data_IF_625781422914
#
_entry.id   IF_625781422914
#
_cell.length_a   1.000
_cell.length_b   1.000
_cell.length_c   1.000
_cell.angle_alpha   90.00
_cell.angle_beta   90.00
_cell.angle_gamma   90.00
#
_symmetry.space_group_name_H-M   'P 1'
#
loop_
_entity.id
_entity.type
_entity.pdbx_description
1 polymer ?
#
# COMPACT_ATOMS: atom_id res chain seq x y z
N UNK A 1 -5.48 8.94 -31.48
CA UNK A 1 -5.94 8.86 -32.95
C UNK A 1 -5.98 7.42 -32.94
N UNK A 2 -6.38 6.42 -33.50
CA UNK A 2 -5.87 5.00 -33.66
C UNK A 2 -5.98 4.76 -35.25
N UNK A 3 -4.83 3.50 -35.27
CA UNK A 3 -4.66 2.73 -36.38
C UNK A 3 -4.09 1.44 -36.00
N UNK A 4 -5.36 0.97 -36.68
CA UNK A 4 -5.94 -0.59 -36.88
C UNK A 4 -5.60 -1.09 -37.91
N UNK A 5 -4.32 -2.00 -37.81
CA UNK A 5 -4.45 -2.64 -39.14
C UNK A 5 -4.59 -4.03 -39.72
N UNK A 6 -5.57 -4.44 -40.37
CA UNK A 6 -6.33 -5.79 -40.52
C UNK A 6 -5.51 -6.05 -41.36
N UNK A 7 -4.79 -7.09 -41.18
CA UNK A 7 -4.17 -8.46 -42.35
C UNK A 7 -5.52 -9.45 -42.83
N UNK A 8 -6.11 -9.68 -44.10
CA UNK A 8 -6.97 -10.19 -44.78
C UNK A 8 -5.65 -11.38 -45.41
N UNK A 9 -5.89 -12.73 -44.71
CA UNK A 9 -5.39 -13.52 -45.66
C UNK A 9 -6.18 -14.62 -45.90
N UNK A 10 -6.66 -14.93 -47.38
CA UNK A 10 -7.24 -15.33 -48.01
C UNK A 10 -7.49 -17.11 -47.77
N UNK A 11 -8.73 -17.65 -48.27
CA UNK A 11 -9.38 -18.60 -48.21
C UNK A 11 -9.03 -19.56 -48.90
N UNK A 12 -8.08 -20.91 -49.10
CA UNK A 12 -8.21 -22.41 -49.86
C UNK A 12 -8.97 -23.14 -49.45
N UNK A 13 -9.61 -23.12 -50.15
CA UNK A 13 -11.04 -24.34 -49.85
C UNK A 13 -10.45 -25.82 -50.08
N UNK A 14 -10.08 -26.52 -49.44
CA UNK A 14 -9.61 -28.21 -49.13
C UNK A 14 -10.80 -28.99 -48.84
N UNK A 15 -11.91 -29.71 -49.70
CA UNK A 15 -12.83 -30.50 -49.48
C UNK A 15 -12.24 -31.72 -48.82
N UNK A 16 -12.48 -32.11 -47.41
CA UNK A 16 -12.08 -33.19 -47.27
C UNK A 16 -12.94 -33.72 -46.13
N UNK A 17 -13.61 -35.36 -46.55
CA UNK A 17 -14.81 -35.97 -46.01
C UNK A 17 -13.95 -36.22 -44.22
N UNK A 18 -14.97 -36.20 -43.40
CA UNK A 18 -15.69 -37.03 -42.28
C UNK A 18 -14.44 -36.83 -40.84
N UNK A 19 -14.84 -36.39 -39.54
CA UNK A 19 -14.86 -37.05 -38.81
C UNK A 19 -15.44 -35.52 -37.48
N UNK A 20 -16.53 -36.08 -37.01
CA UNK A 20 -17.42 -35.56 -36.47
C UNK A 20 -16.83 -35.46 -34.71
N UNK A 21 -15.72 -34.45 -34.90
CA UNK A 21 -15.76 -34.07 -33.15
C UNK A 21 -16.07 -33.45 -32.41
N UNK A 22 -16.82 -33.81 -31.86
CA UNK A 22 -17.64 -32.54 -30.62
C UNK A 22 -16.70 -31.81 -29.87
N UNK A 23 -16.42 -30.45 -30.77
CA UNK A 23 -15.75 -28.98 -30.42
C UNK A 23 -16.44 -29.38 -28.65
N UNK A 24 -15.88 -29.68 -27.79
CA UNK A 24 -15.82 -29.57 -26.49
C UNK A 24 -16.05 -28.18 -26.32
N UNK A 25 -16.93 -27.34 -26.14
CA UNK A 25 -16.47 -25.93 -25.41
C UNK A 25 -16.17 -25.96 -24.16
N UNK A 26 -15.28 -26.00 -23.88
CA UNK A 26 -14.14 -25.24 -23.08
C UNK A 26 -15.28 -24.09 -22.44
N UNK A 27 -15.99 -24.02 -21.67
CA UNK A 27 -16.36 -22.98 -21.03
C UNK A 27 -14.89 -22.54 -20.55
N UNK A 28 -14.78 -21.22 -20.45
CA UNK A 28 -13.88 -20.68 -19.70
C UNK A 28 -13.99 -21.52 -18.21
N UNK A 29 -13.25 -22.03 -17.46
CA UNK A 29 -13.42 -22.64 -16.36
C UNK A 29 -13.55 -21.30 -15.54
N UNK A 30 -14.27 -20.98 -15.11
CA UNK A 30 -14.84 -20.29 -13.49
C UNK A 30 -13.77 -20.79 -13.20
N UNK A 31 -12.57 -20.17 -12.41
CA UNK A 31 -11.85 -20.69 -11.45
C UNK A 31 -12.65 -21.83 -10.22
N UNK A 32 -12.46 -22.87 -10.38
CA UNK A 32 -12.70 -23.50 -9.53
C UNK A 32 -12.01 -24.06 -8.54
N UNK A 33 -12.00 -23.01 -7.20
CA UNK A 33 -12.51 -23.33 -5.86
C UNK A 33 -11.64 -24.36 -5.54
N UNK A 34 -10.98 -24.36 -4.87
CA UNK A 34 -9.99 -24.13 -3.88
C UNK A 34 -10.02 -22.74 -3.21
N UNK A 35 -11.66 -22.66 -2.19
CA UNK A 35 -11.67 -21.60 -1.39
C UNK A 35 -10.59 -21.18 -0.79
N UNK A 36 -10.71 -20.06 -0.10
CA UNK A 36 -9.38 -19.44 0.96
C UNK A 36 -9.80 -19.91 1.76
N UNK A 37 -8.43 -20.26 2.47
CA UNK A 37 -8.21 -20.36 3.88
C UNK A 37 -6.83 -19.88 4.44
N UNK A 38 -7.24 -19.72 5.99
CA UNK A 38 -5.86 -19.04 6.62
C UNK A 38 -4.57 -19.64 5.65
N UNK A 39 -3.96 -20.30 5.28
CA UNK A 39 -2.61 -20.52 4.84
C UNK A 39 -2.89 -19.50 3.32
N UNK A 40 -4.06 -18.97 2.94
CA UNK A 40 -3.93 -17.94 1.87
C UNK A 40 -3.15 -16.78 2.31
N UNK A 41 -3.25 -16.27 3.27
CA UNK A 41 -2.54 -15.20 4.43
C UNK A 41 -1.51 -15.89 4.71
N UNK A 42 -0.24 -16.19 4.32
CA UNK A 42 1.23 -16.53 5.00
C UNK A 42 2.48 -15.84 4.54
N UNK A 43 3.10 -15.27 5.50
CA UNK A 43 4.23 -14.36 5.25
C UNK A 43 4.39 -13.12 5.72
N UNK A 44 5.10 -11.74 4.92
CA UNK A 44 5.44 -10.97 5.36
C UNK A 44 4.57 -10.09 4.43
N UNK A 45 3.90 -8.60 4.81
CA UNK A 45 3.62 -7.96 4.33
C UNK A 45 3.40 -6.50 4.80
N UNK A 46 2.97 -5.43 3.94
CA UNK A 46 3.35 -3.81 4.42
C UNK A 46 1.84 -3.55 4.52
N UNK A 47 1.41 -2.62 5.14
CA UNK A 47 0.22 -1.82 5.50
C UNK A 47 1.24 0.00 5.06
N UNK A 48 -0.41 0.60 5.16
CA UNK A 48 -0.51 2.05 5.44
C UNK A 48 -1.64 2.08 5.36
N UNK A 49 -2.10 2.66 6.14
CA UNK A 49 -3.28 3.08 7.03
C UNK A 49 -3.70 4.91 7.44
N UNK A 50 -4.75 5.26 7.27
CA UNK A 50 -5.41 6.33 8.06
C UNK A 50 -6.74 6.31 7.98
N UNK A 51 -7.14 7.43 8.91
CA UNK A 51 -8.61 7.01 9.44
C UNK A 51 -8.53 8.27 10.44
N UNK A 52 -9.78 8.11 11.37
CA UNK A 52 -10.60 9.03 12.36
C UNK A 52 -11.06 8.07 13.38
N UNK A 53 -11.16 8.70 14.56
CA UNK A 53 -11.54 7.85 15.67
C UNK A 53 -12.87 9.40 15.74
N UNK A 54 -14.00 8.34 16.79
CA UNK A 54 -15.05 9.54 16.80
C UNK A 54 -15.66 8.77 18.41
N UNK A 55 -15.46 9.75 19.53
CA UNK A 55 -16.52 10.07 20.65
C UNK A 55 -17.97 9.47 20.65
N UNK A 56 -18.50 9.40 21.85
CA UNK A 56 -20.17 8.84 21.78
C UNK A 56 -21.10 9.82 21.49
N UNK A 57 -20.47 11.24 21.35
CA UNK A 57 -21.59 12.36 20.58
C UNK A 57 -20.73 12.66 19.27
N UNK A 58 -20.38 11.91 18.75
CA UNK A 58 -20.24 12.01 17.46
C UNK A 58 -19.11 13.47 16.57
N UNK A 59 -18.59 13.80 17.84
CA UNK A 59 -17.28 14.89 17.14
C UNK A 59 -16.08 13.65 17.20
N UNK A 60 -15.16 14.04 16.54
CA UNK A 60 -13.55 13.40 16.12
C UNK A 60 -12.61 14.09 17.30
N UNK A 61 -12.06 12.83 18.00
CA UNK A 61 -11.19 12.88 18.96
C UNK A 61 -9.99 12.36 17.98
N UNK A 62 -9.64 11.69 17.78
CA UNK A 62 -8.62 11.79 17.01
C UNK A 62 -7.97 11.41 15.49
N UNK A 63 -7.22 11.76 14.77
CA UNK A 63 -6.59 11.21 13.09
C UNK A 63 -5.61 10.26 14.01
N UNK A 64 -5.65 9.40 13.23
CA UNK A 64 -4.44 8.70 12.22
C UNK A 64 -3.96 7.59 11.81
N UNK A 65 -2.79 7.68 11.48
CA UNK A 65 -1.84 7.20 10.06
C UNK A 65 -0.80 5.69 10.95
N UNK A 66 -1.46 5.21 10.03
CA UNK A 66 -0.37 4.07 10.46
C UNK A 66 0.72 3.13 9.72
N UNK A 67 1.90 2.52 9.52
CA UNK A 67 2.62 2.22 8.40
C UNK A 67 3.06 1.02 9.08
N UNK A 68 3.42 0.12 8.09
CA UNK A 68 4.42 -0.79 9.19
C UNK A 68 4.22 -2.30 8.37
N UNK A 69 4.73 -3.23 9.04
CA UNK A 69 4.86 -4.94 8.81
C UNK A 69 4.17 -5.97 9.67
N UNK A 70 3.60 -6.45 8.67
CA UNK A 70 2.57 -7.84 9.26
C UNK A 70 3.39 -9.41 9.14
N UNK A 71 3.32 -10.11 9.88
CA UNK A 71 3.70 -11.54 9.50
C UNK A 71 2.35 -12.07 9.63
N UNK A 72 2.44 -12.60 8.84
CA UNK A 72 0.94 -13.82 8.88
C UNK A 72 1.49 -15.17 8.89
N UNK A 73 1.23 -16.07 9.86
CA UNK A 73 1.78 -17.49 10.09
C UNK A 73 0.93 -18.59 9.28
N UNK A 74 -0.17 -18.64 8.58
CA UNK A 74 -0.40 -18.93 7.74
C UNK A 74 -1.57 -20.00 8.38
N UNK A 75 -1.48 -19.92 9.90
CA UNK A 75 -2.63 -20.85 10.46
C UNK A 75 -3.41 -20.22 11.93
N UNK A 76 -3.30 -19.05 11.86
CA UNK A 76 -4.23 -18.19 12.41
C UNK A 76 -3.81 -16.70 13.42
N UNK A 77 -2.54 -16.69 13.35
CA UNK A 77 -1.87 -15.44 14.15
C UNK A 77 -1.26 -14.58 13.19
N UNK A 78 -0.99 -13.49 13.88
CA UNK A 78 -0.19 -12.94 13.09
C UNK A 78 0.94 -11.97 14.10
N UNK A 79 1.48 -11.11 13.60
CA UNK A 79 2.43 -10.50 14.38
C UNK A 79 2.97 -9.28 13.96
N UNK A 80 3.46 -7.74 14.34
CA UNK A 80 3.92 -6.89 13.41
C UNK A 80 4.02 -5.82 14.43
N UNK A 81 5.39 -4.77 13.35
CA UNK A 81 5.71 -3.50 14.24
C UNK A 81 5.21 -2.40 13.00
N UNK A 82 5.33 -1.29 13.78
CA UNK A 82 5.27 -0.13 12.42
C UNK A 82 5.42 1.24 13.36
N UNK A 83 4.94 2.50 12.80
CA UNK A 83 4.93 3.65 13.36
C UNK A 83 3.78 4.25 12.99
N UNK A 84 2.73 4.90 14.46
CA UNK A 84 1.56 5.10 14.51
C UNK A 84 1.73 7.01 14.54
N UNK A 85 1.48 7.70 13.71
CA UNK A 85 1.63 9.22 14.23
C UNK A 85 -0.39 9.22 14.26
N UNK A 86 -0.47 9.57 15.64
CA UNK A 86 -1.67 10.13 16.67
C UNK A 86 -2.33 11.53 17.06
N UNK A 87 -2.92 12.17 16.28
CA UNK A 87 -2.90 13.91 16.08
C UNK A 87 -1.23 13.88 15.92
N UNK A 88 -0.66 14.02 14.85
CA UNK A 88 0.57 14.32 14.63
C UNK A 88 1.78 13.68 15.85
N UNK A 89 1.54 13.31 17.18
CA UNK A 89 2.80 12.54 17.40
C UNK A 89 2.85 10.83 16.83
N UNK A 90 4.13 10.68 17.19
CA UNK A 90 4.78 9.98 16.67
C UNK A 90 5.71 8.59 17.37
N UNK A 91 4.92 7.31 17.30
CA UNK A 91 4.95 6.19 18.07
C UNK A 91 5.35 5.22 17.61
N UNK A 92 6.60 4.36 17.57
CA UNK A 92 6.47 3.26 16.93
C UNK A 92 5.14 2.06 17.87
N UNK A 93 4.98 1.55 17.11
CA UNK A 93 4.02 0.07 17.30
C UNK A 93 4.76 -1.07 17.00
N UNK A 94 4.02 -1.94 18.49
CA UNK A 94 4.34 -3.56 18.23
C UNK A 94 3.18 -4.06 18.78
N UNK A 95 3.12 -4.80 17.60
CA UNK A 95 1.29 -5.40 17.54
C UNK A 95 1.23 -7.28 17.24
N UNK A 96 -0.11 -7.86 17.93
CA UNK A 96 0.04 -9.22 17.85
C UNK A 96 -1.53 -8.95 17.46
N UNK A 97 -1.94 -11.01 17.06
CA UNK A 97 -2.96 -10.60 17.06
C UNK A 97 -3.55 -11.85 15.94
N UNK A 98 -5.03 -12.12 15.86
CA UNK A 98 -5.49 -13.48 15.48
C UNK A 98 -6.21 -13.06 13.75
N UNK A 99 -6.38 -13.93 13.11
CA UNK A 99 -6.95 -13.62 12.11
C UNK A 99 -8.22 -15.37 11.61
N UNK A 100 -9.04 -14.88 10.84
CA UNK A 100 -9.70 -15.75 10.26
C UNK A 100 -10.03 -15.85 8.59
N UNK A 101 -9.69 -16.52 7.94
CA UNK A 101 -9.95 -16.57 6.16
C UNK A 101 -11.44 -17.71 6.10
N UNK A 102 -12.05 -17.36 5.66
CA UNK A 102 -13.54 -18.02 4.82
C UNK A 102 -13.39 -18.59 4.09
N UNK A 103 -14.27 -19.81 3.08
CA UNK A 103 -13.74 -20.21 1.51
C UNK A 103 -14.03 -18.99 0.69
N UNK A 104 -15.09 -17.94 1.26
CA UNK A 104 -15.53 -17.17 -0.01
C UNK A 104 -14.01 -16.26 0.14
N UNK A 105 -13.16 -16.02 0.55
CA UNK A 105 -12.17 -15.07 0.65
C UNK A 105 -12.20 -14.11 1.54
N UNK A 106 -13.44 -14.24 2.05
CA UNK A 106 -13.69 -12.35 3.32
C UNK A 106 -12.97 -13.70 4.44
N UNK A 107 -12.60 -12.52 5.30
CA UNK A 107 -12.28 -13.07 6.73
C UNK A 107 -12.47 -11.56 7.71
N UNK A 108 -11.58 -11.60 9.03
CA UNK A 108 -11.55 -11.51 10.30
C UNK A 108 -10.29 -10.83 10.98
N UNK A 109 -9.87 -10.37 11.19
CA UNK A 109 -8.67 -9.95 11.98
C UNK A 109 -8.77 -9.03 13.33
N UNK A 110 -8.16 -9.69 14.75
CA UNK A 110 -8.21 -8.73 16.19
C UNK A 110 -6.49 -8.59 16.16
N UNK A 111 -6.32 -7.15 16.46
CA UNK A 111 -5.41 -6.39 16.32
C UNK A 111 -4.42 -6.36 17.76
N UNK A 112 -4.03 -6.57 18.23
CA UNK A 112 -3.34 -5.64 19.91
C UNK A 112 -2.07 -5.20 19.78
N UNK A 113 -2.01 -4.04 20.48
CA UNK A 113 -1.01 -4.13 21.19
C UNK A 113 -0.17 -2.51 20.03
N UNK A 114 -0.01 -1.47 21.19
CA UNK A 114 -0.07 -0.32 20.15
C UNK A 114 -1.28 0.19 19.63
N UNK A 115 -1.20 -0.63 18.55
CA UNK A 115 -2.05 -0.71 17.78
C UNK A 115 -3.41 -1.58 18.09
N UNK A 116 -4.60 -1.00 18.46
CA UNK A 116 -5.65 -2.00 18.30
C UNK A 116 -7.10 -1.85 17.38
N UNK A 117 -6.86 -2.81 16.89
CA UNK A 117 -8.32 -2.54 15.51
C UNK A 117 -9.10 -4.04 15.08
N UNK A 118 -10.41 -4.28 15.43
CA UNK A 118 -11.32 -5.44 14.93
C UNK A 118 -11.35 -5.06 13.40
N UNK A 119 -11.07 -5.70 12.10
CA UNK A 119 -11.13 -6.08 10.95
C UNK A 119 -11.79 -6.80 10.22
N UNK A 120 -12.61 -6.09 9.07
CA UNK A 120 -13.10 -6.96 8.16
C UNK A 120 -12.40 -7.12 6.62
N UNK A 121 -12.13 -8.07 6.26
CA UNK A 121 -11.91 -8.23 4.97
C UNK A 121 -11.76 -8.84 4.40
N UNK A 122 -10.94 -8.69 2.52
CA UNK A 122 -11.26 -9.75 2.07
C UNK A 122 -10.06 -9.53 1.11
N UNK A 123 -9.70 -10.85 0.68
CA UNK A 123 -8.25 -11.27 -0.21
C UNK A 123 -8.42 -10.85 -1.39
N UNK A 124 -7.69 -11.07 -1.63
CA UNK A 124 -7.37 -10.00 -3.60
C UNK A 124 -5.96 -10.87 -4.23
N UNK A 125 -6.15 -11.66 -5.50
CA UNK A 125 -5.63 -12.02 -5.77
C UNK A 125 -4.82 -13.39 -5.42
N UNK A 126 -5.71 -14.23 -4.42
CA UNK A 126 -5.56 -15.63 -3.71
C UNK A 126 -4.47 -14.73 -2.35
N UNK A 127 -4.66 -13.88 -2.23
CA UNK A 127 -3.97 -13.33 -0.71
C UNK A 127 -2.72 -12.20 -0.66
N UNK A 128 -2.41 -11.64 -2.38
CA UNK A 128 -1.23 -10.87 -2.61
C UNK A 128 -1.57 -9.41 -2.23
N UNK A 129 -2.60 -9.19 -2.03
CA UNK A 129 -3.55 -7.84 -1.33
C UNK A 129 -4.52 -8.25 -0.32
N UNK A 130 -4.60 -7.46 0.80
CA UNK A 130 -6.23 -7.81 1.56
C UNK A 130 -6.47 -6.19 1.45
N UNK A 131 -7.81 -6.20 1.05
CA UNK A 131 -8.89 -4.84 1.48
C UNK A 131 -9.66 -5.33 2.65
N UNK A 132 -8.98 -4.24 3.50
CA UNK A 132 -9.73 -4.35 4.94
C UNK A 132 -10.50 -2.84 5.34
N UNK A 133 -11.08 -3.33 6.22
CA UNK A 133 -11.87 -1.71 6.88
C UNK A 133 -11.57 -2.41 8.39
N UNK A 134 -11.43 -0.88 9.16
CA UNK A 134 -12.07 -1.15 10.63
C UNK A 134 -14.08 -1.25 10.67
N UNK A 135 -13.92 -1.98 12.17
CA UNK A 135 -14.91 -2.00 12.89
C UNK A 135 -15.33 -1.82 13.45
N UNK A 136 -14.78 -1.39 14.71
CA UNK A 136 -14.32 -0.81 16.09
C UNK A 136 -15.81 0.40 16.14
N UNK A 137 -16.39 0.25 16.93
CA UNK A 137 -17.11 1.59 16.88
C UNK A 137 -16.79 2.93 17.11
N UNK A 138 -17.36 3.60 16.25
CA UNK A 138 -16.47 4.84 16.58
C UNK A 138 -15.31 5.40 15.84
N UNK A 139 -14.58 4.14 14.60
CA UNK A 139 -13.62 4.27 13.83
C UNK A 139 -13.97 4.07 12.13
N UNK A 140 -13.58 4.97 11.57
CA UNK A 140 -13.46 5.21 10.27
C UNK A 140 -12.20 4.82 9.61
N UNK A 141 -12.03 4.01 8.75
CA UNK A 141 -10.59 3.35 8.32
C UNK A 141 -11.07 2.43 7.78
N UNK A 142 -9.92 2.37 6.04
CA UNK A 142 -9.92 1.93 5.04
C UNK A 142 -8.46 1.39 4.50
N UNK A 143 -8.26 -0.05 4.68
CA UNK A 143 -6.16 0.28 4.20
C UNK A 143 -6.53 -1.07 2.69
N UNK A 144 -5.11 -0.65 2.83
CA UNK A 144 -4.32 -2.37 2.01
C UNK A 144 -3.35 -2.44 2.73
N UNK A 145 -3.45 -3.94 2.36
CA UNK A 145 -2.09 -4.78 3.29
C UNK A 145 -1.80 -5.49 1.86
N UNK A 146 -0.27 -5.36 1.30
CA UNK A 146 0.22 -5.53 0.26
C UNK A 146 1.44 -6.94 0.76
N UNK A 147 1.89 -8.10 -0.16
CA UNK A 147 2.73 -9.22 0.53
C UNK A 147 4.23 -8.52 -0.10
N UNK A 148 4.62 -8.94 0.87
CA UNK A 148 6.36 -7.80 0.49
C UNK A 148 7.26 -8.42 -0.96
N UNK A 149 6.75 -9.94 -1.12
CA UNK A 149 7.21 -11.19 -2.49
C UNK A 149 8.38 -10.39 -2.32
N UNK A 150 9.20 -10.42 -1.61
CA UNK A 150 10.30 -10.28 -1.41
C UNK A 150 11.35 -11.29 -0.45
N UNK A 151 12.04 -12.05 -0.73
CA UNK A 151 13.03 -12.84 0.56
C UNK A 151 14.06 -11.88 1.68
N UNK A 152 14.18 -10.91 0.99
CA UNK A 152 14.96 -10.33 1.64
C UNK A 152 15.16 -8.94 1.07
N UNK A 153 15.83 -7.79 1.69
CA UNK A 153 15.79 -6.44 0.85
C UNK A 153 17.16 -5.84 0.92
N UNK A 154 17.41 -5.11 0.33
CA UNK A 154 18.67 -3.60 0.13
C UNK A 154 18.08 -2.39 -0.44
N UNK A 155 18.75 -1.13 -0.59
CA UNK A 155 18.71 0.15 -1.54
C UNK A 155 18.33 -0.72 -2.70
N UNK A 156 18.68 -1.60 -3.27
CA UNK A 156 18.34 -1.63 -4.97
C UNK A 156 17.28 -2.38 -5.18
N UNK A 157 16.60 -2.90 -3.71
CA UNK A 157 15.17 -3.14 -3.86
C UNK A 157 14.09 -1.57 -4.40
N UNK A 158 14.51 -0.49 -4.05
CA UNK A 158 13.64 0.64 -4.25
C UNK A 158 14.17 1.54 -5.28
N UNK A 159 14.80 0.77 -6.43
CA UNK A 159 15.56 1.29 -7.46
C UNK A 159 14.33 1.52 -8.61
N UNK A 160 14.39 3.34 -9.25
CA UNK A 160 13.11 3.22 -10.47
C UNK A 160 12.94 4.43 -10.42
N UNK A 161 12.04 4.65 -11.21
CA UNK A 161 11.03 6.18 -10.77
C UNK A 161 9.30 5.34 -10.09
N UNK A 162 9.23 6.09 -9.33
CA UNK A 162 7.86 5.69 -8.49
C UNK A 162 7.18 7.22 -8.58
N UNK A 163 5.67 7.05 -8.53
CA UNK A 163 4.60 8.06 -8.22
C UNK A 163 4.40 7.71 -7.02
N UNK A 164 3.97 9.22 -6.24
CA UNK A 164 2.24 8.47 -5.30
C UNK A 164 1.48 10.07 -5.78
N UNK A 165 0.21 9.65 -4.77
CA UNK A 165 -0.96 10.31 -4.70
C UNK A 165 -1.27 9.96 -2.87
N UNK A 166 -1.51 11.45 -2.23
CA UNK A 166 -1.83 11.21 -1.04
C UNK A 166 -2.25 12.31 -0.23
N UNK A 167 -3.49 12.30 0.94
CA UNK A 167 -3.67 13.09 1.81
C UNK A 167 -3.44 12.66 2.72
N UNK A 168 -3.31 13.81 3.88
CA UNK A 168 -3.15 13.79 5.31
C UNK A 168 -3.31 14.81 6.26
N UNK A 169 -2.77 15.32 7.23
CA UNK A 169 -3.13 16.26 8.13
C UNK A 169 -1.98 16.71 8.52
N UNK A 170 -2.12 18.49 8.93
CA UNK A 170 -1.09 18.81 9.62
C UNK A 170 -1.41 19.20 11.38
N UNK A 171 -1.08 19.13 12.50
CA UNK A 171 -1.19 19.41 13.30
C UNK A 171 -0.31 19.92 14.35
N UNK A 172 -0.86 21.20 15.30
CA UNK A 172 -0.46 21.78 15.85
C UNK A 172 -0.37 22.01 17.33
N UNK A 173 0.13 22.88 17.95
CA UNK A 173 -0.50 23.22 19.45
C UNK A 173 -1.70 22.97 19.92
N UNK A 174 -2.99 24.13 18.51
CA UNK A 174 -4.20 24.03 18.99
C UNK A 174 -5.11 22.84 18.66
N UNK A 175 -4.44 21.78 17.61
CA UNK A 175 -4.83 20.35 17.17
C UNK A 175 -4.59 20.73 15.29
N UNK A 176 -5.69 20.51 15.23
CA UNK A 176 -5.21 20.09 13.78
C UNK A 176 -5.57 21.38 13.09
N UNK A 177 -4.06 21.98 12.21
CA UNK A 177 -3.93 23.25 11.23
C UNK A 177 -4.47 22.74 9.52
N UNK A 178 -4.77 21.85 8.99
CA UNK A 178 -5.13 21.91 8.21
C UNK A 178 -5.12 20.67 7.46
N UNK A 179 -5.49 20.10 6.58
CA UNK A 179 -5.41 19.38 5.23
C UNK A 179 -4.53 19.37 4.43
N UNK A 180 -3.58 18.59 3.67
CA UNK A 180 -2.67 18.78 2.92
C UNK A 180 -3.26 17.14 2.13
N UNK A 181 -2.59 17.56 0.92
CA UNK A 181 -3.04 16.41 -0.29
C UNK A 181 -1.65 16.28 -0.95
N UNK A 182 -1.05 15.74 -1.70
CA UNK A 182 0.10 15.68 -2.31
C UNK A 182 0.45 14.63 -3.72
N UNK A 183 0.90 15.12 -4.48
CA UNK A 183 1.01 14.53 -5.61
C UNK A 183 2.91 14.40 -6.00
N UNK A 184 3.41 13.42 -6.35
CA UNK A 184 4.74 13.46 -6.75
C UNK A 184 5.44 11.96 -7.67
N UNK A 185 6.64 12.34 -7.72
CA UNK A 185 7.09 12.03 -8.87
C UNK A 185 8.91 11.66 -8.11
N UNK A 186 9.53 10.45 -7.80
CA UNK A 186 10.58 10.02 -6.80
C UNK A 186 11.36 9.38 -8.20
N UNK A 187 12.71 9.56 -8.06
CA UNK A 187 13.46 8.87 -8.75
C UNK A 187 14.32 8.41 -7.87
N UNK A 188 14.49 6.85 -7.62
CA UNK A 188 15.58 6.26 -6.71
C UNK A 188 16.83 5.62 -8.00
N UNK A 189 18.14 6.08 -7.12
CA UNK A 189 18.93 5.49 -7.96
C UNK A 189 19.16 3.96 -7.62
N UNK A 190 18.88 3.38 -6.34
CA UNK A 190 19.09 1.90 -5.60
C UNK A 190 20.00 2.05 -5.01
N UNK A 191 20.51 2.92 -4.67
CA UNK A 191 22.30 3.01 -4.00
C UNK A 191 21.58 3.89 -2.54
N UNK A 192 20.70 4.43 -2.20
CA UNK A 192 20.73 5.34 -1.05
C UNK A 192 20.44 6.59 -1.49
N UNK A 193 19.89 7.51 -2.70
CA UNK A 193 19.79 8.60 -2.95
C UNK A 193 18.27 8.38 -3.75
N UNK A 194 17.25 10.13 -3.49
CA UNK A 194 16.44 9.94 -4.31
C UNK A 194 16.34 11.22 -4.84
N UNK A 195 15.71 12.19 -6.32
CA UNK A 195 15.48 12.85 -6.11
C UNK A 195 14.07 13.06 -6.66
N UNK A 196 13.42 13.99 -6.18
CA UNK A 196 11.61 14.46 -6.34
C UNK A 196 11.30 15.88 -6.63
N UNK A 197 10.00 15.56 -7.29
CA UNK A 197 9.22 16.98 -7.74
C UNK A 197 7.89 16.20 -7.50
N UNK A 198 7.41 17.44 -6.43
CA UNK A 198 5.92 17.17 -6.03
C UNK A 198 5.18 18.09 -6.11
N UNK A 199 3.41 18.49 -6.09
CA UNK A 199 3.03 19.26 -6.14
C UNK A 199 1.91 19.13 -4.33
N UNK A 200 1.92 19.76 -4.12
CA UNK A 200 1.19 19.80 -2.41
C UNK A 200 0.13 21.24 -2.24
N UNK A 201 -1.39 20.65 -2.26
CA UNK A 201 -2.60 21.46 -1.84
C UNK A 201 -2.67 21.70 -0.55
N UNK A 202 -2.26 22.53 0.64
CA UNK A 202 -2.37 22.67 1.85
C UNK A 202 -3.99 24.08 1.73
N UNK A 203 -4.63 23.62 2.70
CA UNK A 203 -6.03 24.06 2.79
C UNK A 203 -6.99 24.42 1.29
N UNK A 204 -5.97 23.77 0.70
CA UNK A 204 -6.15 24.08 -1.26
C UNK A 204 -5.55 25.15 -1.61
N UNK A 205 -4.49 25.84 -0.71
CA UNK A 205 -3.46 26.29 -1.21
C UNK A 205 -2.12 25.22 -1.98
N UNK A 206 -1.98 25.98 -3.22
CA UNK A 206 -1.32 25.05 -4.00
C UNK A 206 0.45 25.32 -3.83
N UNK A 207 1.56 24.84 -3.58
CA UNK A 207 2.78 24.47 -3.90
C UNK A 207 3.41 23.61 -4.56
N UNK A 208 4.50 23.86 -5.44
CA UNK A 208 5.49 23.03 -5.93
C UNK A 208 6.66 23.38 -5.47
N UNK A 209 7.33 21.95 -5.72
CA UNK A 209 9.01 22.13 -5.23
C UNK A 209 9.81 20.42 -5.55
N UNK A 210 11.04 20.99 -5.43
CA UNK A 210 11.23 19.83 -5.63
C UNK A 210 12.35 19.30 -4.46
N UNK A 211 12.45 17.89 -4.22
CA UNK A 211 13.25 17.73 -3.21
C UNK A 211 14.96 16.49 -3.55
N UNK A 212 15.64 16.55 -2.39
CA UNK A 212 16.72 15.98 -2.38
C UNK A 212 16.98 14.82 -1.55
N UNK A 213 16.32 13.70 -1.29
CA UNK A 213 16.94 12.95 -0.19
C UNK A 213 17.68 11.66 -0.15
N UNK A 214 17.71 11.13 1.01
CA UNK A 214 18.55 10.01 1.52
C UNK A 214 17.89 9.12 2.12
N UNK A 215 18.27 7.82 1.88
CA UNK A 215 17.45 6.18 2.21
C UNK A 215 18.36 5.10 2.24
N UNK A 216 17.60 4.14 3.40
CA UNK A 216 18.17 3.32 3.60
C UNK A 216 17.33 1.97 3.95
N UNK A 217 17.37 0.84 3.29
CA UNK A 217 16.43 -0.30 3.45
C UNK A 217 16.85 -1.78 4.35
N UNK A 218 16.82 -2.10 5.47
CA UNK A 218 17.02 -3.05 5.98
C UNK A 218 16.52 -4.26 5.72
N UNK A 219 17.20 -5.42 5.72
CA UNK A 219 16.76 -6.74 5.05
C UNK A 219 14.86 -7.26 5.02
N UNK A 220 14.34 -7.14 6.10
CA UNK A 220 12.82 -7.09 6.36
C UNK A 220 12.06 -6.33 5.59
N UNK A 221 12.77 -5.48 4.24
CA UNK A 221 12.00 -4.54 3.20
C UNK A 221 11.37 -3.13 4.61
N UNK A 222 11.73 -3.34 5.53
CA UNK A 222 11.26 -1.94 6.15
C UNK A 222 12.62 -0.87 6.22
N UNK A 223 11.99 0.21 6.05
CA UNK A 223 13.36 1.63 6.00
C UNK A 223 12.98 2.85 6.34
N UNK A 224 13.86 3.97 6.51
CA UNK A 224 13.75 4.87 6.68
C UNK A 224 14.39 6.14 5.38
N UNK A 225 13.69 7.12 5.04
CA UNK A 225 14.13 8.04 4.48
C UNK A 225 14.24 9.40 4.73
N UNK A 226 15.16 10.41 4.63
CA UNK A 226 15.04 11.79 4.82
C UNK A 226 14.92 12.60 3.10
N UNK A 227 14.10 13.80 3.27
CA UNK A 227 13.65 14.43 2.09
C UNK A 227 13.60 15.81 2.26
N UNK A 228 14.98 16.22 1.45
CA UNK A 228 15.25 18.17 1.65
C UNK A 228 14.28 18.68 0.77
N UNK A 229 13.30 19.83 0.79
CA UNK A 229 12.74 20.45 0.23
C UNK A 229 13.68 21.52 -0.20
N UNK A 230 13.56 22.39 -1.82
CA UNK A 230 13.90 23.31 -2.08
C UNK A 230 13.25 24.19 -2.95
N UNK A 231 13.75 25.42 -2.61
CA UNK A 231 14.68 26.14 -1.77
C UNK A 231 14.73 26.09 -0.41
N UNK A 232 13.13 26.09 0.02
CA UNK A 232 13.08 25.81 1.76
C UNK A 232 14.16 25.47 2.67
N UNK A 233 14.92 24.62 2.43
CA UNK A 233 15.43 23.38 3.24
C UNK A 233 14.92 22.82 4.13
N UNK A 234 13.42 22.55 3.97
CA UNK A 234 12.47 21.92 4.86
C UNK A 234 12.76 20.34 4.95
N UNK A 235 13.03 20.01 5.97
CA UNK A 235 13.13 18.40 5.43
C UNK A 235 12.03 17.17 6.29
N UNK A 236 11.53 16.32 5.44
CA UNK A 236 10.71 15.43 6.01
C UNK A 236 11.22 14.18 6.33
N UNK A 237 11.02 13.60 6.86
CA UNK A 237 11.75 12.10 7.89
C UNK A 237 10.09 11.15 7.28
N UNK A 238 10.66 9.97 6.45
CA UNK A 238 9.81 9.32 6.49
C UNK A 238 10.13 7.47 7.02
N UNK A 239 8.93 6.75 7.80
CA UNK A 239 9.48 5.64 7.43
C UNK A 239 8.59 5.10 6.53
N UNK A 240 9.14 3.50 5.87
CA UNK A 240 8.52 2.78 4.52
C UNK A 240 8.60 1.23 4.79
N UNK A 241 7.79 1.02 4.23
CA UNK A 241 7.67 -0.46 4.13
C UNK A 241 7.82 -1.16 2.48
N UNK A 242 9.32 -1.99 2.04
CA UNK A 242 8.69 -2.00 0.48
C UNK A 242 7.87 -3.54 0.37
N UNK A 243 6.57 -3.21 -0.84
CA UNK A 243 5.96 -4.55 -0.83
C UNK A 243 5.79 -4.96 -2.55
N UNK A 244 5.11 -5.77 -2.91
CA UNK A 244 5.41 -6.12 -4.26
C UNK A 244 6.32 -6.17 -5.33
N UNK A 245 7.52 -6.71 -4.63
CA UNK A 245 8.60 -7.37 -5.32
C UNK A 245 9.55 -6.03 -5.71
N UNK A 246 8.99 -4.83 -4.98
CA UNK A 246 9.93 -3.56 -5.49
C UNK A 246 8.78 -2.69 -6.16
N UNK A 247 7.53 -3.37 -6.66
CA UNK A 247 6.91 -2.63 -7.48
C UNK A 247 6.39 -1.30 -6.23
N UNK A 248 6.03 -1.69 -5.08
CA UNK A 248 5.57 -0.57 -4.43
C UNK A 248 6.13 -0.37 -3.22
N UNK A 249 5.85 0.74 -2.54
CA UNK A 249 5.92 1.07 -1.32
C UNK A 249 4.66 1.94 -0.39
N UNK A 250 4.95 1.13 0.74
CA UNK A 250 3.33 2.28 2.02
C UNK A 250 4.84 2.82 2.81
N UNK A 251 4.36 4.19 3.13
CA UNK A 251 5.16 5.25 3.67
C UNK A 251 4.14 6.03 4.71
N UNK A 252 4.74 6.30 5.55
CA UNK A 252 4.26 7.63 6.78
C UNK A 252 5.26 8.85 6.70
N UNK A 253 4.94 9.85 7.13
CA UNK A 253 5.56 10.92 7.49
C UNK A 253 5.67 10.56 8.46
N UNK A 254 7.09 10.72 9.26
CA UNK A 254 7.35 10.81 10.67
C UNK A 254 7.79 12.12 11.31
N UNK A 255 7.48 13.42 10.40
CA UNK A 255 7.75 14.24 10.98
C UNK A 255 6.66 14.67 12.16
N UNK A 256 7.07 15.48 13.29
CA UNK A 256 5.85 15.72 14.40
C UNK A 256 5.19 16.67 13.74
N UNK A 257 3.30 16.47 14.00
CA UNK A 257 2.35 16.79 13.57
C UNK A 257 2.21 16.66 12.05
N UNK A 258 2.73 15.69 11.83
CA UNK A 258 2.39 14.67 10.37
C UNK A 258 0.90 13.55 10.75
N UNK A 259 0.68 13.53 9.93
CA UNK A 259 -0.72 12.66 9.91
C UNK A 259 -1.01 12.37 8.88
N UNK A 260 -0.09 11.52 7.94
CA UNK A 260 0.10 11.63 6.60
C UNK A 260 0.45 10.09 6.09
N UNK A 261 0.41 9.06 5.62
CA UNK A 261 1.07 8.30 5.29
C UNK A 261 0.08 8.12 3.98
N UNK A 262 0.71 6.85 2.79
CA UNK A 262 0.49 6.53 1.36
C UNK A 262 1.22 5.50 0.99
N UNK A 263 0.79 5.31 -0.53
CA UNK A 263 1.91 4.36 -1.56
C UNK A 263 2.47 4.98 -2.63
N UNK A 264 3.66 4.36 -2.44
CA UNK A 264 4.32 4.88 -3.63
C UNK A 264 4.10 3.66 -4.81
N UNK A 265 3.65 3.85 -6.20
CA UNK A 265 4.11 2.92 -7.03
C UNK A 265 4.97 3.23 -8.25
N UNK A 266 5.92 1.94 -8.43
CA UNK A 266 6.62 2.22 -9.38
C UNK A 266 6.33 2.19 -10.62
N UNK A 267 6.67 3.48 -11.57
CA UNK A 267 5.62 3.44 -12.77
C UNK A 267 6.84 2.67 -14.26
N UNK A 268 5.51 1.77 -14.71
CA UNK A 268 6.59 1.18 -15.72
C UNK A 268 7.19 1.69 -16.66
N UNK A 269 8.63 2.30 -17.00
CA UNK A 269 9.33 3.24 -18.14
C UNK A 269 9.31 1.41 -18.70
N UNK A 270 8.57 2.45 -20.53
CA UNK A 270 8.48 1.00 -21.24
C UNK A 270 10.07 0.75 -21.31
N UNK A 271 10.41 -1.06 -21.63
CA UNK A 271 11.97 -1.00 -21.74
C UNK A 271 12.04 -0.97 -23.60
N UNK A 272 12.83 0.07 -23.81
CA UNK A 272 13.48 0.19 -25.04
C UNK A 272 14.23 -0.99 -25.53
#
# INVERSE_FOLDING_TARGET
>A
MRRTVYLALLSAVAIGLAATLSSGSARPGALADEGCTNHSLRGAYGFAVDGQAFGTSGQEVAEFADEGRILFDGHGNLTGTGTESLNGAINPIVFAGTYSVQSDCTGTATIQGGLTATLRFMLVEGGQEVNAIDTDPGVVAAGQIVKQQLAGCTNASFKGVYSFASTGSAFGPGGEAGDVAAFGRIVSDGHGHTTESSSTSFNGLQSADTQTGTYSVNPDCTGSATSIHHPSGNVDTVNFVIVEGGAEAKFIVTNPGAVFVGTVDKQPLGED
#
